data_IF_814696790815
#
_entry.id   IF_814696790815
#
_cell.length_a   1.000
_cell.length_b   1.000
_cell.length_c   1.000
_cell.angle_alpha   90.00
_cell.angle_beta   90.00
_cell.angle_gamma   90.00
#
_symmetry.space_group_name_H-M   'P 1'
#
loop_
_entity.id
_entity.type
_entity.pdbx_description
1 polymer ?
#
# COMPACT_ATOMS: atom_id res chain seq x y z
N UNK A 1 -10.56 14.96 22.24
CA UNK A 1 -10.73 16.02 21.62
C UNK A 1 -10.76 15.50 20.23
N UNK A 2 -11.55 16.29 19.33
CA UNK A 2 -11.46 15.53 18.28
C UNK A 2 -10.47 15.83 17.54
N UNK A 3 -9.69 14.99 16.16
CA UNK A 3 -8.66 15.45 15.64
C UNK A 3 -8.89 16.67 14.73
N UNK A 4 -7.97 17.89 15.09
CA UNK A 4 -7.64 18.68 13.85
C UNK A 4 -7.16 18.56 12.62
N UNK A 5 -7.19 18.86 11.36
CA UNK A 5 -7.03 19.19 9.94
C UNK A 5 -5.62 19.57 10.24
N UNK A 6 -4.32 18.87 9.90
CA UNK A 6 -2.95 19.37 9.57
C UNK A 6 -2.31 19.72 11.19
N UNK A 7 -2.69 18.82 12.19
CA UNK A 7 -2.42 18.52 13.27
C UNK A 7 -1.23 17.51 13.29
N UNK A 8 -0.17 17.24 13.89
CA UNK A 8 0.80 16.75 13.96
C UNK A 8 0.72 15.98 15.40
N UNK A 9 0.72 14.54 15.31
CA UNK A 9 0.88 13.72 16.17
C UNK A 9 2.04 12.31 16.16
N UNK A 10 2.45 12.21 17.38
CA UNK A 10 3.28 11.00 17.26
C UNK A 10 2.73 9.86 17.57
N UNK A 11 2.72 9.02 16.68
CA UNK A 11 2.12 7.32 16.68
C UNK A 11 2.65 6.82 16.78
N UNK A 12 2.74 5.47 17.27
CA UNK A 12 3.12 4.24 16.78
C UNK A 12 2.25 3.32 15.97
N UNK A 13 2.38 2.51 15.02
CA UNK A 13 1.96 1.64 14.23
C UNK A 13 1.44 0.65 14.94
N UNK A 14 0.05 -0.05 14.85
CA UNK A 14 -0.07 -1.38 15.65
C UNK A 14 -0.18 -2.43 14.98
N UNK A 15 -0.62 -2.27 13.99
CA UNK A 15 -1.02 -3.16 12.90
C UNK A 15 -1.90 -2.57 11.47
N UNK A 16 -2.28 -3.55 10.39
CA UNK A 16 -2.38 -2.97 8.92
C UNK A 16 -3.54 -3.14 8.95
N UNK A 17 -4.49 -2.38 8.35
CA UNK A 17 -5.99 -2.73 7.67
C UNK A 17 -5.67 -3.40 6.38
N UNK A 18 -6.97 -3.52 5.89
CA UNK A 18 -6.96 -4.52 4.93
C UNK A 18 -6.74 -3.67 3.60
N UNK A 19 -6.78 -2.57 3.59
CA UNK A 19 -5.93 -1.87 2.32
C UNK A 19 -4.20 -1.25 2.27
N UNK A 20 -3.84 -2.00 3.40
CA UNK A 20 -2.39 -2.10 3.63
C UNK A 20 -1.94 -0.44 4.40
N UNK A 21 -2.77 -0.01 4.68
CA UNK A 21 -2.66 1.03 5.66
C UNK A 21 -2.26 0.71 7.28
N UNK A 22 -1.44 1.68 7.61
CA UNK A 22 -1.08 1.40 9.10
C UNK A 22 -2.42 1.55 10.36
N UNK A 23 -2.26 1.08 11.02
CA UNK A 23 -3.43 1.59 12.17
C UNK A 23 -2.70 2.19 13.49
N UNK A 24 -3.18 2.93 13.69
CA UNK A 24 -2.44 3.50 14.92
C UNK A 24 -3.88 4.12 15.54
N UNK A 25 -3.91 4.38 17.21
CA UNK A 25 -4.34 5.28 18.00
C UNK A 25 -4.13 6.53 18.42
N UNK A 26 -5.40 7.61 18.52
CA UNK A 26 -4.61 8.69 19.47
C UNK A 26 -4.88 9.16 20.34
N UNK A 27 -4.48 9.43 21.47
CA UNK A 27 -4.59 9.19 22.75
C UNK A 27 -6.04 8.87 23.23
N UNK A 28 -6.81 9.96 22.50
CA UNK A 28 -8.26 9.88 22.91
C UNK A 28 -8.95 8.26 22.46
N UNK A 29 -8.37 7.70 21.89
CA UNK A 29 -8.55 6.12 21.31
C UNK A 29 -8.91 6.11 19.93
N UNK A 30 -8.65 7.77 19.24
CA UNK A 30 -9.51 7.48 18.00
C UNK A 30 -8.35 6.71 16.75
N UNK A 31 -9.20 5.89 16.38
CA UNK A 31 -7.97 5.07 15.51
C UNK A 31 -7.51 6.17 13.94
N UNK A 32 -6.36 6.21 13.66
CA UNK A 32 -5.77 6.84 12.46
C UNK A 32 -5.18 5.66 11.03
N UNK A 33 -5.51 6.16 10.23
CA UNK A 33 -4.96 5.26 8.97
C UNK A 33 -4.02 6.02 8.51
N UNK A 34 -2.87 5.14 8.45
CA UNK A 34 -1.50 6.16 7.91
C UNK A 34 -1.02 5.03 6.62
N UNK A 35 -1.05 5.49 5.27
CA UNK A 35 -0.67 4.68 4.32
C UNK A 35 1.20 4.82 4.14
N UNK A 36 1.83 3.59 3.91
CA UNK A 36 3.35 3.48 3.42
C UNK A 36 4.20 3.24 5.34
N UNK A 37 3.27 3.10 6.05
CA UNK A 37 3.54 3.25 7.31
C UNK A 37 3.20 1.30 7.94
N UNK A 38 4.21 0.72 8.37
CA UNK A 38 4.76 -0.46 8.74
C UNK A 38 4.02 -1.08 10.58
N UNK A 39 3.84 -1.90 10.92
CA UNK A 39 3.46 -1.88 12.41
C UNK A 39 5.43 -2.47 12.71
N UNK A 40 5.02 -1.44 14.35
CA UNK A 40 6.20 -1.19 15.06
C UNK A 40 6.93 0.10 14.41
N UNK A 41 6.29 0.78 13.89
CA UNK A 41 7.02 1.71 13.05
C UNK A 41 6.08 3.15 14.66
N UNK A 42 7.71 3.91 14.87
CA UNK A 42 6.86 5.32 15.62
C UNK A 42 7.15 6.26 14.73
N UNK A 43 6.11 6.95 14.35
CA UNK A 43 6.46 8.03 13.33
C UNK A 43 5.56 9.19 13.81
N UNK A 44 5.91 10.46 13.46
CA UNK A 44 5.11 11.32 13.31
C UNK A 44 4.23 11.64 12.11
N UNK A 45 2.78 11.91 12.29
CA UNK A 45 1.75 12.06 11.65
C UNK A 45 1.24 13.68 11.42
N UNK A 46 1.21 13.25 10.41
CA UNK A 46 0.09 14.38 9.94
C UNK A 46 -1.67 14.31 9.28
N UNK A 47 -2.47 14.35 10.15
CA UNK A 47 -4.43 14.54 10.05
C UNK A 47 -4.37 15.60 9.28
N UNK A 48 -4.78 14.68 7.80
CA UNK A 48 -5.42 15.02 6.52
C UNK A 48 -6.56 15.33 6.90
N UNK A 49 -7.45 14.33 7.27
CA UNK A 49 -8.94 14.10 7.59
C UNK A 49 -9.31 13.37 8.48
N UNK A 50 -10.57 13.99 9.53
CA UNK A 50 -11.00 13.73 10.81
C UNK A 50 -12.12 13.14 10.09
N UNK A 51 -12.76 11.98 10.05
CA UNK A 51 -14.23 11.03 10.23
C UNK A 51 -14.93 11.02 11.53
N UNK A 52 -14.35 11.73 12.71
CA UNK A 52 -15.47 11.30 14.28
C UNK A 52 -15.20 10.40 14.78
N UNK A 53 -14.98 9.33 14.05
CA UNK A 53 -14.71 7.68 14.59
C UNK A 53 -13.25 7.41 14.29
N UNK A 54 -13.06 8.22 13.38
CA UNK A 54 -11.46 7.89 12.14
C UNK A 54 -11.12 8.65 12.04
N UNK A 55 -9.11 8.90 11.94
CA UNK A 55 -8.98 10.03 10.96
C UNK A 55 -7.76 9.30 10.04
N UNK A 56 -7.46 10.05 9.15
CA UNK A 56 -6.46 9.89 8.07
C UNK A 56 -5.56 10.30 7.91
N UNK A 57 -4.43 10.15 8.06
CA UNK A 57 -2.85 10.93 8.31
C UNK A 57 -1.98 10.06 7.31
N UNK A 58 -1.26 11.39 6.90
CA UNK A 58 0.11 10.76 6.17
C UNK A 58 1.23 11.11 7.19
N UNK A 59 2.55 10.12 6.46
CA UNK A 59 3.64 9.57 7.16
C UNK A 59 4.19 11.34 6.81
N UNK A 60 4.78 12.11 7.71
CA UNK A 60 5.16 13.56 7.96
C UNK A 60 6.67 12.53 8.47
N UNK A 61 7.21 12.69 9.63
CA UNK A 61 8.34 11.85 9.65
C UNK A 61 8.42 10.74 10.50
N UNK A 62 9.12 9.58 10.09
CA UNK A 62 9.38 8.55 10.67
C UNK A 62 10.57 8.33 11.85
N UNK A 63 10.25 8.12 12.85
CA UNK A 63 11.40 8.43 13.79
C UNK A 63 11.99 7.33 14.51
N UNK A 64 11.62 6.16 14.62
CA UNK A 64 11.80 4.73 14.80
C UNK A 64 11.10 3.60 13.71
N UNK A 65 12.40 3.59 12.36
CA UNK A 65 11.46 2.17 11.20
C UNK A 65 11.62 0.85 12.56
N UNK A 66 10.43 0.27 12.27
CA UNK A 66 9.93 -1.28 12.03
C UNK A 66 10.81 -1.98 11.96
N UNK A 67 11.32 -3.29 12.76
CA UNK A 67 12.28 -4.14 11.85
C UNK A 67 11.76 -4.83 10.72
N UNK A 68 10.30 -5.21 10.32
CA UNK A 68 10.01 -5.55 9.11
C UNK A 68 9.67 -4.71 7.89
N UNK A 69 10.62 -3.65 8.31
CA UNK A 69 10.65 -2.61 6.81
C UNK A 69 11.91 -2.68 6.06
N UNK A 70 11.41 -3.14 5.04
CA UNK A 70 12.96 -3.45 3.54
C UNK A 70 13.38 -1.95 3.25
N UNK A 71 14.11 -2.07 2.59
CA UNK A 71 14.62 -0.93 1.34
C UNK A 71 13.56 -1.24 0.13
N UNK A 72 13.25 -0.24 -0.27
CA UNK A 72 12.03 -0.06 -1.24
C UNK A 72 12.52 0.16 -2.44
N UNK A 73 13.38 -0.99 -3.50
CA UNK A 73 13.82 -1.38 -4.53
C UNK A 73 13.07 -0.53 -6.00
N UNK A 74 12.31 -0.08 -5.96
CA UNK A 74 11.30 0.43 -7.07
C UNK A 74 10.97 1.82 -6.77
N UNK A 75 11.71 2.63 -7.99
CA UNK A 75 11.85 3.99 -8.42
C UNK A 75 10.35 4.90 -8.04
N UNK A 76 9.36 3.83 -8.89
CA UNK A 76 8.36 4.30 -8.57
C UNK A 76 7.36 4.30 -7.33
N UNK A 77 8.04 3.42 -6.38
CA UNK A 77 7.11 3.76 -5.26
C UNK A 77 6.93 4.98 -4.68
N UNK A 78 5.61 5.15 -3.70
CA UNK A 78 5.17 6.24 -2.96
C UNK A 78 4.24 6.89 -3.94
N UNK A 79 4.80 7.22 -5.55
CA UNK A 79 3.81 7.81 -6.42
C UNK A 79 2.90 6.82 -7.12
N UNK A 80 3.77 5.40 -7.16
CA UNK A 80 2.64 4.32 -8.02
C UNK A 80 2.03 3.69 -6.84
N UNK A 81 0.82 3.58 -7.04
CA UNK A 81 -0.65 3.02 -6.20
C UNK A 81 -0.52 1.44 -6.70
N UNK A 82 0.33 1.06 -7.25
CA UNK A 82 0.56 -0.26 -7.63
C UNK A 82 0.52 -1.52 -6.18
N UNK A 83 1.62 -0.95 -5.43
CA UNK A 83 2.19 -1.58 -4.27
C UNK A 83 1.53 -1.13 -2.83
N UNK A 84 1.24 -1.84 -2.42
CA UNK A 84 0.47 -1.13 -1.19
C UNK A 84 1.51 -1.51 0.34
N UNK A 85 2.35 -2.57 -0.01
CA UNK A 85 3.06 -3.36 0.90
C UNK A 85 4.67 -3.51 0.65
N UNK A 86 5.02 -3.06 -0.69
CA UNK A 86 6.77 -3.36 -1.03
C UNK A 86 7.46 -2.31 -0.13
N UNK A 87 7.21 -1.94 1.26
CA UNK A 87 7.73 -1.43 2.36
C UNK A 87 8.13 -2.42 3.45
N UNK A 88 7.54 -3.38 3.42
CA UNK A 88 7.40 -4.27 4.27
C UNK A 88 8.16 -5.84 4.00
N UNK A 89 9.00 -6.52 4.82
CA UNK A 89 9.42 -7.85 4.63
C UNK A 89 8.10 -8.71 4.05
N UNK A 90 8.55 -9.79 3.26
CA UNK A 90 7.50 -10.85 3.12
C UNK A 90 6.91 -11.52 4.23
N UNK A 91 7.70 -11.96 4.71
CA UNK A 91 7.53 -12.49 6.23
C UNK A 91 6.37 -11.90 7.05
N UNK A 92 6.43 -10.17 7.36
CA UNK A 92 5.41 -9.61 7.69
C UNK A 92 4.19 -9.24 6.75
N UNK A 93 4.36 -9.60 5.34
CA UNK A 93 3.14 -9.32 4.39
C UNK A 93 2.46 -10.62 4.51
N UNK A 94 2.74 -12.00 5.10
CA UNK A 94 2.12 -12.99 5.01
C UNK A 94 1.24 -13.19 6.50
N UNK A 95 2.21 -12.29 7.32
CA UNK A 95 1.49 -12.37 8.36
C UNK A 95 0.20 -10.99 8.54
N UNK A 96 1.03 -10.35 7.92
CA UNK A 96 -0.63 -9.10 7.99
C UNK A 96 -1.99 -9.20 6.98
N UNK A 97 -1.81 -10.18 6.03
CA UNK A 97 -2.32 -11.07 5.29
C UNK A 97 -3.40 -12.39 6.17
N UNK A 98 -2.43 -12.69 6.68
CA UNK A 98 -3.12 -13.86 7.69
C UNK A 98 -4.33 -13.29 8.92
N UNK A 99 -3.56 -12.07 9.76
CA UNK A 99 -4.09 -11.41 10.29
C UNK A 99 -5.82 -10.73 10.09
N UNK A 100 -5.52 -9.99 8.73
CA UNK A 100 -6.87 -9.95 8.03
C UNK A 100 -8.08 -10.29 8.18
N UNK A 101 -7.63 -11.82 7.28
CA UNK A 101 -8.40 -13.07 7.50
C UNK A 101 -9.08 -13.33 9.01
N UNK A 102 -7.97 -13.12 9.87
CA UNK A 102 -8.54 -13.45 11.55
C UNK A 102 -9.66 -12.47 11.92
N UNK A 103 -9.24 -11.28 11.33
CA UNK A 103 -10.23 -10.55 11.94
C UNK A 103 -11.59 -10.09 11.20
N UNK A 104 -11.07 -10.57 9.73
CA UNK A 104 -12.60 -10.54 9.31
C UNK A 104 -13.93 -11.74 9.84
N UNK A 105 -12.96 -13.08 10.14
CA UNK A 105 -13.62 -13.78 10.56
C UNK A 105 -14.31 -13.49 11.74
N UNK A 106 -13.33 -12.78 13.02
CA UNK A 106 -14.02 -12.71 14.26
C UNK A 106 -14.67 -11.43 14.38
N UNK A 107 -14.77 -10.37 13.13
CA UNK A 107 -14.98 -8.74 13.61
C UNK A 107 -16.51 -8.74 12.98
N UNK A 108 -16.36 -9.54 11.89
CA UNK A 108 -17.66 -9.11 10.62
C UNK A 108 -18.18 -10.54 10.51
N UNK A 109 -17.64 -11.82 10.59
CA UNK A 109 -18.56 -13.00 10.93
C UNK A 109 -18.96 -13.30 12.31
N UNK A 110 -18.04 -12.92 13.31
CA UNK A 110 -18.42 -13.21 14.28
C UNK A 110 -18.28 -14.70 14.90
N UNK A 111 -17.27 -15.30 14.24
CA UNK A 111 -16.57 -16.36 14.26
C UNK A 111 -15.58 -16.45 14.57
N UNK A 112 -15.37 -17.47 15.52
CA UNK A 112 -14.18 -17.85 16.24
C UNK A 112 -13.33 -19.08 15.67
N UNK A 113 -13.19 -18.71 14.18
CA UNK A 113 -13.06 -20.33 14.00
C UNK A 113 -10.71 -20.10 13.79
N UNK A 114 -10.33 -21.35 13.37
CA UNK A 114 -8.77 -21.27 13.17
C UNK A 114 -8.77 -20.72 11.66
N UNK A 115 -7.83 -19.83 11.60
CA UNK A 115 -7.17 -19.87 10.73
C UNK A 115 -6.12 -20.26 10.44
N UNK A 116 -5.78 -20.63 9.23
CA UNK A 116 -4.04 -21.71 8.75
C UNK A 116 -3.32 -20.61 8.47
N UNK A 117 -1.91 -20.75 8.53
CA UNK A 117 -0.86 -19.31 8.22
C UNK A 117 -1.48 -19.38 6.50
N UNK A 118 -0.32 -18.09 6.43
CA UNK A 118 -0.58 -18.35 4.54
C UNK A 118 0.37 -18.51 4.05
N UNK A 119 -0.27 -19.55 3.00
CA UNK A 119 0.72 -20.20 2.07
C UNK A 119 1.60 -19.11 1.48
N UNK A 120 3.27 -19.30 1.61
CA UNK A 120 3.51 -18.30 0.38
C UNK A 120 3.64 -18.94 -0.62
N UNK A 121 3.87 -17.77 -1.55
CA UNK A 121 4.31 -17.84 -2.92
C UNK A 121 5.89 -18.44 -3.16
N UNK A 122 5.87 -19.65 -3.86
CA UNK A 122 7.34 -19.80 -4.60
C UNK A 122 8.33 -17.90 -5.29
N UNK A 123 7.23 -17.20 -5.89
CA UNK A 123 7.58 -16.25 -6.44
C UNK A 123 7.27 -14.52 -6.04
N UNK A 124 8.00 -14.02 -5.14
CA UNK A 124 7.43 -13.06 -4.34
C UNK A 124 7.30 -11.48 -5.68
N UNK A 125 8.16 -11.73 -6.71
CA UNK A 125 8.05 -10.38 -7.38
C UNK A 125 7.77 -11.17 -9.05
N UNK A 126 7.38 -10.72 -9.82
CA UNK A 126 7.29 -11.11 -11.27
C UNK A 126 6.24 -12.12 -11.69
N UNK A 127 5.35 -12.11 -10.88
CA UNK A 127 3.82 -13.46 -10.58
C UNK A 127 3.11 -12.85 -11.58
N UNK A 128 3.23 -11.70 -11.71
CA UNK A 128 1.69 -10.91 -12.30
C UNK A 128 1.74 -11.21 -14.14
N UNK A 129 0.79 -12.14 -14.48
CA UNK A 129 0.60 -12.16 -15.51
C UNK A 129 -0.34 -11.36 -16.37
N UNK A 130 -0.67 -10.57 -16.13
CA UNK A 130 -2.22 -9.20 -16.54
C UNK A 130 -1.94 -8.09 -15.80
N UNK A 131 -1.09 -6.78 -16.74
CA UNK A 131 -1.01 -5.62 -15.98
C UNK A 131 -2.25 -4.86 -17.08
N UNK A 132 -2.75 -3.97 -16.72
CA UNK A 132 -3.56 -3.25 -17.11
C UNK A 132 -3.02 -1.61 -16.30
N UNK A 133 -2.63 -0.68 -17.38
CA UNK A 133 -1.81 0.46 -17.39
C UNK A 133 -3.45 1.15 -18.03
N UNK A 134 -4.06 1.86 -17.27
CA UNK A 134 -4.62 3.12 -17.53
C UNK A 134 -3.93 4.01 -18.47
N UNK A 135 -3.91 4.86 -19.71
CA UNK A 135 -3.39 5.85 -20.41
C UNK A 135 -3.95 6.96 -20.44
N UNK A 136 -3.60 7.88 -20.09
CA UNK A 136 -3.84 9.60 -19.62
C UNK A 136 -3.13 10.46 -20.78
N UNK A 137 -3.48 11.39 -21.08
CA UNK A 137 -2.28 12.23 -21.32
C UNK A 137 -1.85 13.16 -20.11
N UNK A 138 -0.41 13.93 -20.21
CA UNK A 138 0.08 14.87 -19.57
C UNK A 138 -0.10 16.01 -19.84
N UNK A 139 0.39 17.02 -18.58
CA UNK A 139 0.12 18.75 -19.11
C UNK A 139 0.27 19.03 -20.32
N UNK A 140 1.18 17.82 -21.10
CA UNK A 140 2.07 18.47 -22.81
C UNK A 140 1.34 18.19 -23.66
N UNK A 141 -0.31 16.95 -23.09
CA UNK A 141 -1.30 16.54 -24.26
C UNK A 141 -0.39 15.18 -24.92
N UNK A 142 0.91 14.43 -24.11
CA UNK A 142 1.57 13.85 -24.81
C UNK A 142 1.48 12.58 -23.93
N UNK A 143 0.67 11.06 -24.93
CA UNK A 143 0.67 9.93 -24.20
C UNK A 143 1.15 9.99 -23.08
N UNK A 144 0.53 9.53 -21.83
CA UNK A 144 1.04 8.79 -20.93
C UNK A 144 0.79 7.74 -20.53
N UNK A 145 1.19 6.38 -20.14
CA UNK A 145 1.05 5.22 -19.44
C UNK A 145 0.91 6.24 -17.80
N UNK A 146 -0.50 5.80 -17.02
CA UNK A 146 -0.74 6.31 -15.94
C UNK A 146 -1.05 4.96 -15.33
N UNK A 147 0.36 5.09 -14.12
CA UNK A 147 0.00 3.96 -13.21
C UNK A 147 -0.95 4.73 -11.52
N UNK A 148 -2.09 3.44 -11.47
CA UNK A 148 -3.23 4.09 -10.60
C UNK A 148 -2.39 4.36 -9.09
N UNK A 149 -2.59 6.04 -9.29
CA UNK A 149 -2.29 6.59 -7.93
C UNK A 149 -3.60 6.29 -6.68
N UNK A 150 -2.57 5.55 -6.08
CA UNK A 150 -3.12 5.66 -4.71
C UNK A 150 -3.81 7.18 -4.67
N UNK A 151 -4.98 6.99 -4.51
CA UNK A 151 -6.41 8.10 -4.65
C UNK A 151 -5.84 8.71 -2.74
N UNK A 152 -5.53 9.86 -3.12
CA UNK A 152 -5.08 10.62 -1.50
C UNK A 152 -6.88 10.48 -1.17
N UNK A 153 -7.22 10.27 0.23
CA UNK A 153 -8.52 10.75 0.20
C UNK A 153 -9.23 12.45 0.58
N UNK A 154 -7.97 13.24 0.04
CA UNK A 154 -8.00 14.60 -0.01
C UNK A 154 -8.10 14.89 -1.74
N UNK A 155 -8.98 15.27 -2.62
CA UNK A 155 -9.50 15.70 -3.65
C UNK A 155 -8.06 16.83 -4.07
N UNK A 156 -6.27 16.38 -4.78
CA UNK A 156 -6.08 17.09 -5.71
C UNK A 156 -5.64 16.66 -6.90
N UNK A 157 -5.26 17.30 -7.76
CA UNK A 157 -5.73 17.24 -9.00
C UNK A 157 -4.91 15.80 -9.55
N UNK A 158 -4.58 14.79 -10.35
CA UNK A 158 -4.02 14.02 -10.39
C UNK A 158 -2.78 14.57 -10.92
N UNK A 159 -1.67 14.05 -10.37
CA UNK A 159 -0.29 14.15 -11.03
C UNK A 159 -0.07 12.81 -11.62
N UNK A 160 0.06 13.24 -13.17
CA UNK A 160 0.92 12.08 -13.99
C UNK A 160 2.17 11.64 -13.22
N UNK A 161 1.85 10.13 -13.04
CA UNK A 161 3.31 9.88 -12.90
C UNK A 161 4.06 8.89 -14.26
N UNK A 162 4.97 9.60 -14.79
CA UNK A 162 5.66 8.80 -16.00
C UNK A 162 6.45 7.85 -15.24
N UNK A 163 6.07 6.70 -15.13
CA UNK A 163 6.49 5.43 -14.94
C UNK A 163 7.73 4.86 -15.87
N UNK A 164 9.25 5.22 -15.29
CA UNK A 164 9.85 4.59 -16.43
C UNK A 164 9.50 3.17 -16.58
N UNK A 165 10.47 2.79 -18.37
CA UNK A 165 9.62 1.69 -18.79
C UNK A 165 10.06 0.47 -18.03
N UNK A 166 11.04 0.85 -17.31
CA UNK A 166 12.62 -0.77 -16.72
C UNK A 166 11.63 -1.52 -15.83
N UNK A 167 10.69 -0.99 -15.32
CA UNK A 167 9.73 -1.68 -13.87
C UNK A 167 8.87 -2.50 -14.53
N UNK A 168 7.77 -2.26 -15.58
CA UNK A 168 7.15 -3.07 -16.44
C UNK A 168 7.42 -4.04 -17.62
N UNK A 169 8.37 -3.07 -18.35
CA UNK A 169 8.95 -3.96 -19.51
C UNK A 169 9.27 -5.39 -19.94
N UNK A 170 9.53 -5.82 -18.10
CA UNK A 170 10.77 -6.92 -18.09
C UNK A 170 9.75 -8.28 -18.09
N UNK A 171 8.53 -8.02 -17.96
CA UNK A 171 7.39 -8.92 -18.23
C UNK A 171 6.56 -9.02 -19.74
N UNK A 172 6.60 -7.97 -20.16
CA UNK A 172 5.93 -7.88 -21.41
C UNK A 172 6.35 -8.52 -22.53
N UNK A 173 7.99 -8.66 -22.55
CA UNK A 173 9.25 -9.24 -23.22
C UNK A 173 8.95 -10.60 -23.58
N UNK A 174 8.69 -11.51 -22.56
CA UNK A 174 8.55 -12.76 -22.65
C UNK A 174 7.38 -13.46 -23.82
N UNK A 175 6.22 -12.97 -24.28
CA UNK A 175 5.06 -12.93 -24.49
C UNK A 175 5.49 -13.22 -25.87
N UNK A 176 6.08 -13.30 -27.18
CA UNK A 176 6.31 -12.99 -27.95
C UNK A 176 7.36 -13.46 -28.80
N UNK A 177 7.80 -15.01 -28.17
CA UNK A 177 8.67 -15.53 -29.14
C UNK A 177 7.74 -17.31 -28.54
N UNK A 178 7.76 -17.81 -29.77
CA UNK A 178 7.04 -19.15 -30.00
C UNK A 178 5.73 -19.67 -30.17
N UNK A 179 5.38 -19.41 -31.41
CA UNK A 179 4.48 -20.67 -32.18
C UNK A 179 5.09 -21.44 -33.16
N UNK A 180 5.88 -21.94 -33.15
CA UNK A 180 5.99 -22.76 -34.45
C UNK A 180 5.03 -22.89 -35.37
N UNK A 181 5.29 -22.86 -36.68
CA UNK A 181 4.42 -23.16 -37.96
C UNK A 181 3.95 -24.66 -38.49
N UNK A 182 3.16 -24.96 -38.48
CA UNK A 182 2.25 -25.86 -37.83
C UNK A 182 2.48 -26.65 -39.78
N UNK A 183 3.15 -27.80 -39.85
CA UNK A 183 3.55 -28.63 -41.20
C UNK A 183 1.96 -29.55 -41.60
#
# INVERSE_FOLDING_TARGET
MPLQKNQLLTLRIERLSSDGSGVAHSADGEAVFVPNTAPGDEARIKIVKDCGRYAFGILDQLLTPSPDRVEVDCPAAGPCGGCSLRHLSYKAELQAKHENVTDAFRRIGGLDVPVLPTVPSPEVDRYRNKVQFPVGRDKTASLALVFMLAAPIASSPARTVSCSPACSMRSATRSAHSSPPMA
#
